data_IF_485661523322
#
_entry.id   IF_485661523322
#
_cell.length_a   1.000
_cell.length_b   1.000
_cell.length_c   1.000
_cell.angle_alpha   90.00
_cell.angle_beta   90.00
_cell.angle_gamma   90.00
#
_symmetry.space_group_name_H-M   'P 1'
#
loop_
_entity.id
_entity.type
_entity.pdbx_description
1 polymer ?
#
# COMPACT_ATOMS: atom_id res chain seq x y z
N UNK A 1 5.02 -17.19 -12.06
CA UNK A 1 5.75 -16.86 -13.30
C UNK A 1 7.25 -17.32 -12.80
N UNK A 2 7.48 -17.79 -11.19
CA UNK A 2 8.99 -17.50 -11.04
C UNK A 2 9.82 -19.56 -11.70
N UNK A 3 8.94 -19.90 -12.06
CA UNK A 3 9.21 -21.09 -11.96
C UNK A 3 10.25 -21.50 -13.47
N UNK A 4 9.73 -20.55 -13.86
CA UNK A 4 11.09 -20.40 -15.86
C UNK A 4 11.97 -20.05 -15.42
N UNK A 5 12.10 -18.90 -15.23
CA UNK A 5 13.19 -17.93 -15.22
C UNK A 5 14.23 -18.13 -14.05
N UNK A 6 13.63 -18.73 -13.09
CA UNK A 6 14.51 -19.19 -11.50
C UNK A 6 15.36 -20.25 -12.24
N UNK A 7 15.09 -20.99 -13.05
CA UNK A 7 16.14 -22.15 -13.67
C UNK A 7 17.37 -21.50 -14.58
N UNK A 8 17.79 -20.60 -15.47
CA UNK A 8 18.45 -20.30 -15.90
C UNK A 8 19.58 -19.16 -15.47
N UNK A 9 19.33 -18.43 -14.09
CA UNK A 9 19.76 -17.85 -13.10
C UNK A 9 20.75 -18.03 -11.96
N UNK A 10 22.33 -17.91 -12.44
CA UNK A 10 23.13 -18.80 -11.45
C UNK A 10 22.61 -17.86 -9.66
N UNK A 11 22.69 -18.62 -8.13
CA UNK A 11 22.46 -18.16 -6.97
C UNK A 11 22.49 -16.30 -7.18
N UNK A 12 23.96 -15.93 -7.81
CA UNK A 12 24.42 -14.60 -7.50
C UNK A 12 23.24 -13.62 -8.16
N UNK A 13 22.75 -14.29 -9.38
CA UNK A 13 22.00 -13.29 -10.22
C UNK A 13 20.32 -13.61 -9.82
N UNK A 14 20.03 -14.30 -8.92
CA UNK A 14 18.72 -14.41 -8.80
C UNK A 14 17.95 -12.97 -7.82
N UNK A 15 19.36 -12.39 -7.19
CA UNK A 15 18.78 -11.31 -6.53
C UNK A 15 18.56 -10.08 -8.09
N UNK A 16 19.49 -9.70 -8.22
CA UNK A 16 19.46 -8.67 -9.57
C UNK A 16 18.19 -9.07 -10.51
N UNK A 17 17.11 -10.27 -10.49
CA UNK A 17 16.28 -10.30 -11.35
C UNK A 17 15.36 -9.95 -10.82
N UNK A 18 15.43 -10.67 -9.23
CA UNK A 18 14.34 -10.22 -8.24
C UNK A 18 14.25 -9.07 -7.90
N UNK A 19 15.33 -8.01 -7.84
CA UNK A 19 14.89 -6.54 -8.34
C UNK A 19 14.19 -5.88 -9.16
N UNK A 20 15.15 -6.53 -10.27
CA UNK A 20 14.28 -5.95 -11.88
C UNK A 20 12.91 -6.17 -11.77
N UNK A 21 12.34 -7.54 -11.51
CA UNK A 21 10.99 -7.91 -11.51
C UNK A 21 10.30 -6.99 -10.35
N UNK A 22 10.31 -6.80 -9.14
CA UNK A 22 10.33 -6.01 -8.01
C UNK A 22 9.85 -4.49 -8.67
N UNK A 23 10.87 -3.73 -9.66
CA UNK A 23 10.65 -2.33 -9.96
C UNK A 23 9.98 -2.12 -11.21
N UNK A 24 10.22 -3.46 -12.33
CA UNK A 24 9.27 -3.75 -13.74
C UNK A 24 7.81 -4.00 -13.15
N UNK A 25 7.54 -4.38 -11.93
CA UNK A 25 6.26 -5.11 -11.58
C UNK A 25 5.82 -3.38 -10.80
N UNK A 26 6.56 -2.76 -10.11
CA UNK A 26 6.08 -1.77 -9.37
C UNK A 26 5.43 -0.54 -10.59
N UNK A 27 6.52 -0.47 -11.46
CA UNK A 27 6.20 0.42 -12.42
C UNK A 27 4.60 0.68 -13.09
N UNK A 28 4.34 -0.69 -12.94
CA UNK A 28 2.90 -1.00 -13.67
C UNK A 28 1.44 -0.68 -12.52
N UNK A 29 2.31 -0.76 -11.50
CA UNK A 29 0.90 -0.50 -10.08
C UNK A 29 0.47 -1.99 -9.96
N UNK A 30 1.17 -3.14 -10.14
CA UNK A 30 0.84 -4.63 -9.82
C UNK A 30 1.71 -4.61 -8.23
N UNK A 31 0.89 -5.15 -7.53
CA UNK A 31 1.18 -5.72 -5.94
C UNK A 31 2.73 -6.91 -6.30
N UNK A 32 3.72 -6.20 -5.56
CA UNK A 32 4.38 -7.29 -5.15
C UNK A 32 4.57 -7.70 -4.20
N UNK A 33 4.53 -9.12 -3.91
CA UNK A 33 5.05 -10.15 -2.60
C UNK A 33 6.14 -10.75 -2.69
N UNK A 34 7.18 -10.40 -1.67
CA UNK A 34 8.36 -10.62 -1.15
C UNK A 34 8.27 -12.08 -0.78
N UNK A 35 8.74 -12.93 -1.25
CA UNK A 35 8.69 -14.69 -0.75
C UNK A 35 10.22 -15.16 -0.60
N UNK A 36 10.53 -15.41 0.31
CA UNK A 36 11.90 -16.25 0.74
C UNK A 36 11.77 -16.57 2.21
N UNK A 37 12.27 -18.02 2.51
CA UNK A 37 12.86 -18.64 4.03
C UNK A 37 13.06 -16.89 4.72
N UNK A 38 12.19 -15.61 4.86
CA UNK A 38 12.50 -14.57 5.72
C UNK A 38 12.97 -14.48 7.20
N UNK A 39 12.20 -15.26 7.91
CA UNK A 39 12.58 -15.50 9.39
C UNK A 39 13.16 -17.09 9.81
N UNK A 40 13.46 -17.73 9.06
CA UNK A 40 13.83 -19.50 8.77
C UNK A 40 14.38 -19.60 10.74
N UNK A 41 14.99 -18.27 11.31
CA UNK A 41 15.76 -18.89 12.51
C UNK A 41 14.46 -18.65 13.68
N UNK A 42 13.35 -18.14 13.20
CA UNK A 42 12.43 -18.09 14.38
C UNK A 42 11.52 -19.68 14.49
N UNK A 43 11.60 -20.44 13.64
CA UNK A 43 11.07 -22.09 13.71
C UNK A 43 10.85 -22.56 14.93
N UNK A 44 12.37 -21.92 14.95
CA UNK A 44 13.22 -23.54 16.41
C UNK A 44 13.52 -22.59 17.50
N UNK A 45 13.50 -21.00 17.22
CA UNK A 45 13.89 -19.71 18.23
C UNK A 45 13.12 -18.82 18.59
N UNK A 46 12.97 -17.62 19.64
CA UNK A 46 12.37 -17.00 19.72
C UNK A 46 12.46 -15.84 18.74
N UNK A 47 14.07 -16.07 18.36
CA UNK A 47 14.50 -15.05 17.93
C UNK A 47 15.03 -14.85 16.12
N UNK A 48 14.91 -13.79 15.44
CA UNK A 48 15.80 -13.73 14.44
C UNK A 48 17.05 -14.25 13.96
N UNK A 49 17.76 -15.30 13.04
CA UNK A 49 19.03 -14.74 12.47
C UNK A 49 19.38 -13.74 12.21
N UNK A 50 20.27 -13.01 11.96
CA UNK A 50 21.01 -11.49 11.87
C UNK A 50 20.55 -11.44 9.86
N UNK A 51 20.67 -12.95 9.48
CA UNK A 51 20.26 -12.63 8.01
C UNK A 51 19.13 -12.61 7.74
N UNK A 52 18.27 -13.10 8.20
CA UNK A 52 16.74 -13.13 8.44
C UNK A 52 16.00 -11.90 8.70
N UNK A 53 16.68 -10.92 9.46
CA UNK A 53 16.16 -9.42 9.50
C UNK A 53 16.99 -8.70 8.21
N UNK A 54 17.96 -9.16 7.89
CA UNK A 54 18.87 -8.36 6.59
C UNK A 54 17.69 -8.68 5.47
N UNK A 55 16.96 -10.00 5.09
CA UNK A 55 16.23 -10.35 3.84
C UNK A 55 14.63 -9.18 4.29
N UNK A 56 14.48 -9.68 5.26
CA UNK A 56 12.96 -8.63 5.65
C UNK A 56 13.27 -6.98 5.42
N UNK A 57 14.03 -6.51 5.99
CA UNK A 57 14.81 -5.15 5.81
C UNK A 57 14.76 -4.85 3.98
N UNK A 58 15.48 -5.37 3.38
CA UNK A 58 15.97 -5.64 2.05
C UNK A 58 14.52 -5.71 1.33
N UNK A 59 13.80 -6.59 1.61
CA UNK A 59 12.33 -6.73 0.90
C UNK A 59 11.80 -5.39 0.45
N UNK A 60 11.92 -4.60 1.98
CA UNK A 60 11.13 -3.17 2.46
C UNK A 60 11.53 -1.97 1.75
N UNK A 61 13.08 -2.09 1.64
CA UNK A 61 13.78 -1.21 1.03
C UNK A 61 13.68 -1.40 -0.12
N UNK A 62 13.16 -2.76 -0.82
CA UNK A 62 13.07 -2.36 -2.39
C UNK A 62 11.87 -2.34 -2.90
N UNK A 63 10.99 -1.71 -2.27
CA UNK A 63 9.41 -1.77 -2.26
C UNK A 63 8.55 -2.70 -2.63
N UNK A 64 9.04 -3.66 -2.06
CA UNK A 64 7.92 -5.05 -2.20
C UNK A 64 6.71 -4.37 -0.78
N UNK A 65 4.93 -4.83 -1.97
CA UNK A 65 3.92 -4.59 -1.41
C UNK A 65 3.75 -4.86 0.08
N UNK A 66 4.11 -6.51 -0.03
CA UNK A 66 4.05 -7.18 1.61
C UNK A 66 5.31 -8.31 1.22
N UNK A 67 5.66 -8.86 2.64
CA UNK A 67 6.00 -9.85 2.89
C UNK A 67 5.33 -11.47 3.60
N UNK A 68 6.02 -12.13 2.83
CA UNK A 68 5.21 -13.72 3.43
C UNK A 68 6.26 -14.29 4.43
N UNK A 69 5.06 -14.73 5.39
CA UNK A 69 5.77 -15.81 6.67
C UNK A 69 5.17 -17.08 6.14
N UNK A 70 6.19 -18.73 5.90
CA UNK A 70 5.73 -19.99 5.41
C UNK A 70 5.51 -20.72 6.78
N UNK A 71 6.83 -21.47 6.89
CA UNK A 71 7.11 -22.42 8.00
C UNK A 71 6.98 -21.44 9.17
N UNK A 72 7.37 -20.45 9.23
CA UNK A 72 7.42 -19.89 10.95
C UNK A 72 5.93 -19.62 11.62
N UNK A 73 4.69 -19.40 10.73
CA UNK A 73 3.90 -19.74 11.14
C UNK A 73 2.77 -20.58 11.03
N UNK A 74 3.01 -21.53 10.00
CA UNK A 74 2.52 -23.11 9.70
C UNK A 74 3.27 -23.81 10.57
N UNK A 75 4.49 -24.26 11.02
CA UNK A 75 4.79 -25.58 11.41
C UNK A 75 5.80 -25.08 12.23
N UNK A 76 6.20 -23.62 12.68
CA UNK A 76 7.41 -23.27 13.79
C UNK A 76 6.76 -23.36 15.34
N UNK A 77 7.26 -22.86 16.31
CA UNK A 77 7.23 -23.19 17.63
C UNK A 77 6.19 -21.53 18.23
N UNK A 78 7.21 -20.24 17.09
CA UNK A 78 6.78 -18.99 17.75
C UNK A 78 5.96 -18.42 16.72
N UNK A 79 4.66 -18.57 16.28
CA UNK A 79 4.62 -17.79 15.05
C UNK A 79 4.08 -16.41 15.60
N UNK A 80 3.66 -16.17 16.51
CA UNK A 80 3.34 -14.20 17.18
C UNK A 80 4.81 -13.78 16.99
N UNK A 81 5.69 -14.57 17.42
CA UNK A 81 6.93 -13.94 17.66
C UNK A 81 7.52 -13.52 16.06
N UNK A 82 7.17 -14.44 15.32
CA UNK A 82 7.38 -13.93 13.81
C UNK A 82 6.53 -12.94 13.06
N UNK A 83 5.67 -12.71 13.18
CA UNK A 83 4.79 -12.12 12.78
C UNK A 83 5.58 -10.34 13.47
N UNK A 84 5.14 -10.78 15.10
CA UNK A 84 5.99 -9.48 15.56
C UNK A 84 6.96 -8.53 15.18
N UNK A 85 7.99 -10.11 14.88
CA UNK A 85 9.50 -9.74 14.43
C UNK A 85 9.49 -8.89 13.07
N UNK A 86 8.64 -9.42 11.80
CA UNK A 86 8.44 -8.77 10.94
C UNK A 86 8.11 -7.61 10.74
N UNK A 87 6.97 -7.24 11.50
CA UNK A 87 6.29 -6.01 11.79
C UNK A 87 7.24 -4.66 12.39
N UNK A 88 7.89 -5.14 13.22
CA UNK A 88 8.89 -4.52 13.54
C UNK A 88 9.83 -3.71 12.76
N UNK A 89 10.61 -4.75 12.40
CA UNK A 89 11.71 -4.61 11.07
C UNK A 89 10.94 -3.53 9.71
N UNK A 90 9.68 -4.16 9.24
CA UNK A 90 9.29 -3.09 8.32
C UNK A 90 9.30 -1.82 8.68
N UNK A 91 8.16 -1.50 9.78
CA UNK A 91 7.98 0.00 10.32
C UNK A 91 9.50 0.14 11.14
N UNK A 92 10.51 -0.16 10.80
CA UNK A 92 11.95 0.32 11.21
C UNK A 92 12.18 0.77 10.37
N UNK A 93 12.36 -0.14 9.09
CA UNK A 93 12.92 0.54 7.57
C UNK A 93 12.04 1.74 6.99
N UNK A 94 10.41 1.72 7.11
CA UNK A 94 9.63 2.51 6.69
C UNK A 94 9.56 4.10 7.07
N UNK A 95 10.66 3.93 8.72
CA UNK A 95 10.98 5.16 9.45
C UNK A 95 12.63 5.75 9.03
N UNK A 96 12.70 4.99 8.37
CA UNK A 96 14.26 5.30 7.90
C UNK A 96 14.69 6.52 7.20
N UNK A 97 14.91 7.41 7.28
CA UNK A 97 15.43 8.86 6.35
C UNK A 97 15.70 8.06 4.55
N UNK A 98 16.66 7.23 4.99
CA UNK A 98 17.07 6.63 3.64
C UNK A 98 16.58 5.31 2.77
N UNK A 99 15.43 5.03 3.24
CA UNK A 99 14.32 4.51 2.94
C UNK A 99 13.16 5.52 2.03
N UNK A 100 12.74 7.00 2.73
CA UNK A 100 11.74 7.45 2.21
C UNK A 100 12.85 8.57 1.09
N UNK A 101 14.39 9.04 1.44
CA UNK A 101 14.84 9.37 0.37
C UNK A 101 14.95 8.50 -1.15
N UNK A 102 14.99 7.16 -0.97
CA UNK A 102 15.32 6.33 -1.96
C UNK A 102 13.46 6.17 -2.48
N UNK A 103 12.42 6.19 -1.65
CA UNK A 103 11.10 6.23 -2.69
C UNK A 103 11.26 7.38 -3.44
N UNK A 104 11.19 8.60 -3.06
CA UNK A 104 11.28 9.80 -3.97
C UNK A 104 12.21 9.61 -4.80
N UNK A 105 13.30 8.70 -4.69
CA UNK A 105 14.28 9.01 -6.49
C UNK A 105 13.66 8.00 -6.93
N UNK A 106 12.76 7.08 -6.53
CA UNK A 106 12.24 5.97 -7.95
C UNK A 106 11.35 6.50 -8.77
N UNK A 107 11.45 8.18 -8.79
CA UNK A 107 10.01 9.08 -9.16
C UNK A 107 9.91 8.18 -10.58
N UNK A 108 8.88 7.65 -11.16
CA UNK A 108 8.22 7.13 -11.81
C UNK A 108 7.29 8.21 -12.39
N UNK A 109 8.07 8.94 -13.81
CA UNK A 109 7.10 9.61 -14.65
C UNK A 109 5.81 8.69 -15.13
N UNK A 110 4.41 9.63 -14.44
CA UNK A 110 3.11 9.27 -14.47
C UNK A 110 3.02 8.80 -16.42
N UNK A 111 2.16 8.28 -16.48
CA UNK A 111 1.82 8.03 -17.76
C UNK A 111 1.01 9.09 -18.26
N UNK A 112 0.47 9.35 -19.57
CA UNK A 112 -0.41 10.45 -20.04
C UNK A 112 -1.28 9.73 -19.78
N UNK A 113 -1.91 9.64 -18.80
CA UNK A 113 -3.43 9.89 -18.55
C UNK A 113 -3.80 10.84 -17.99
N UNK A 114 -4.69 11.14 -17.49
CA UNK A 114 -5.53 11.91 -16.05
C UNK A 114 -5.32 11.43 -15.17
N UNK A 115 -5.64 9.99 -15.30
CA UNK A 115 -5.88 9.17 -13.74
C UNK A 115 -4.78 9.14 -13.34
N UNK A 116 -3.22 8.89 -13.64
CA UNK A 116 -1.66 8.64 -13.22
C UNK A 116 -1.23 10.29 -12.63
N UNK A 117 -1.58 11.27 -13.71
CA UNK A 117 -1.26 12.56 -13.27
C UNK A 117 -1.75 13.08 -11.79
N UNK A 118 -3.29 12.83 -11.44
CA UNK A 118 -3.63 12.79 -10.20
C UNK A 118 -3.33 11.96 -9.20
N UNK A 119 -3.06 10.80 -9.49
CA UNK A 119 -2.14 9.94 -8.39
C UNK A 119 -0.95 10.75 -7.82
N UNK A 120 -0.26 10.83 -9.14
CA UNK A 120 1.12 11.94 -8.76
C UNK A 120 0.50 13.27 -8.14
N UNK A 121 -0.05 14.20 -8.54
CA UNK A 121 -0.57 15.35 -7.65
C UNK A 121 -0.74 14.87 -6.16
N UNK A 122 -1.39 13.86 -6.16
CA UNK A 122 -2.26 13.05 -4.84
C UNK A 122 -0.82 13.02 -3.91
N UNK A 123 0.33 12.49 -4.17
CA UNK A 123 2.20 12.07 -3.53
C UNK A 123 2.11 13.79 -3.24
N UNK A 124 1.61 14.61 -3.76
CA UNK A 124 2.82 16.03 -3.92
C UNK A 124 1.88 17.08 -2.89
N UNK A 125 0.10 16.67 -2.96
CA UNK A 125 -0.99 16.85 -1.99
C UNK A 125 -0.55 16.58 -0.58
N UNK A 126 -0.33 15.38 -0.61
CA UNK A 126 -0.03 14.47 0.83
C UNK A 126 1.49 14.88 1.60
N UNK A 127 2.35 15.36 0.78
CA UNK A 127 3.69 15.82 1.08
C UNK A 127 3.40 16.94 1.59
N UNK A 128 2.98 17.99 0.98
CA UNK A 128 2.82 19.32 1.21
C UNK A 128 1.88 19.71 2.35
N UNK A 129 0.65 19.34 2.43
CA UNK A 129 -0.47 19.55 3.13
C UNK A 129 -0.44 18.64 4.09
N UNK A 130 -0.58 18.74 5.80
CA UNK A 130 -0.52 17.51 6.76
C UNK A 130 -1.91 17.47 6.40
N UNK A 131 -2.37 15.88 6.09
CA UNK A 131 -3.31 15.08 5.95
C UNK A 131 -3.05 13.81 6.47
N UNK A 132 -4.19 13.08 6.85
CA UNK A 132 -3.75 12.04 8.12
C UNK A 132 -4.19 10.77 6.89
N UNK A 133 -4.60 11.04 5.95
CA UNK A 133 -4.99 9.93 5.28
C UNK A 133 -5.34 10.08 3.74
N UNK A 134 -5.46 9.44 2.75
CA UNK A 134 -6.04 9.65 1.52
C UNK A 134 -6.94 8.44 1.43
N UNK A 135 -8.22 8.65 0.72
CA UNK A 135 -9.52 7.84 0.40
C UNK A 135 -9.62 8.20 -0.92
N UNK A 136 -9.67 6.63 -1.54
CA UNK A 136 -9.80 6.26 -2.63
C UNK A 136 -11.46 5.84 -2.90
N UNK A 137 -11.86 6.36 -3.46
CA UNK A 137 -13.29 5.71 -4.61
C UNK A 137 -12.76 4.48 -5.46
N UNK A 138 -12.98 3.87 -5.80
CA UNK A 138 -12.53 2.51 -7.12
C UNK A 138 -13.14 1.43 -7.54
N UNK A 139 -13.73 1.57 -8.07
CA UNK A 139 -14.85 -0.06 -8.26
C UNK A 139 -13.81 -1.34 -8.83
N UNK A 140 -12.72 -1.28 -10.09
CA UNK A 140 -11.90 -2.39 -10.03
C UNK A 140 -10.77 -1.98 -9.45
N UNK A 141 -10.28 -1.08 -8.66
CA UNK A 141 -9.23 -0.56 -7.62
C UNK A 141 -7.90 -0.32 -8.56
N UNK A 142 -7.79 0.00 -10.07
CA UNK A 142 -6.88 0.92 -10.80
C UNK A 142 -6.55 1.98 -9.89
N UNK A 143 -7.53 3.34 -9.41
CA UNK A 143 -6.85 4.25 -8.89
C UNK A 143 -6.35 4.22 -7.49
N UNK A 144 -6.14 2.95 -6.50
CA UNK A 144 -5.78 2.51 -5.50
C UNK A 144 -4.57 1.92 -5.95
N UNK A 145 -4.56 1.32 -6.80
CA UNK A 145 -2.91 0.52 -7.34
C UNK A 145 -2.20 1.91 -7.78
N UNK A 146 -2.38 2.98 -8.89
CA UNK A 146 -1.94 4.10 -9.09
C UNK A 146 -1.64 5.33 -8.04
N UNK A 147 -1.86 5.21 -7.44
CA UNK A 147 -1.68 5.91 -5.79
C UNK A 147 -0.32 5.01 -5.38
N UNK A 148 -0.78 3.84 -5.17
CA UNK A 148 -0.22 2.75 -4.33
C UNK A 148 1.71 3.26 -4.31
N UNK A 149 2.04 3.37 -6.46
CA UNK A 149 2.84 2.92 -6.77
C UNK A 149 3.39 4.35 -6.57
N UNK A 150 3.09 5.30 -6.11
CA UNK A 150 3.63 6.66 -5.57
C UNK A 150 4.26 6.60 -4.55
N UNK A 151 3.82 5.71 -3.69
CA UNK A 151 4.32 5.32 -2.50
C UNK A 151 4.21 6.26 -1.28
N UNK A 152 2.59 7.18 -1.46
CA UNK A 152 2.54 8.21 -0.19
C UNK A 152 2.89 7.96 0.88
N UNK A 153 3.46 9.07 1.72
CA UNK A 153 3.87 9.43 3.49
C UNK A 153 2.91 9.03 4.22
N UNK A 154 1.21 8.92 3.63
CA UNK A 154 0.05 8.85 4.47
C UNK A 154 -0.46 7.45 4.11
N UNK A 155 -1.41 7.12 4.92
CA UNK A 155 -2.27 5.95 4.67
C UNK A 155 -3.41 6.13 3.44
N UNK A 156 -3.49 4.96 2.88
CA UNK A 156 -4.37 4.91 1.72
C UNK A 156 -6.00 3.97 1.57
N UNK A 157 -7.25 4.70 2.61
CA UNK A 157 -8.30 4.02 2.86
C UNK A 157 -9.04 4.16 1.58
N UNK A 158 -8.97 2.66 0.96
CA UNK A 158 -9.68 2.21 -0.15
C UNK A 158 -11.13 1.74 -0.23
N UNK A 159 -12.21 2.58 -0.84
CA UNK A 159 -13.55 2.13 -0.76
C UNK A 159 -14.48 1.59 -2.00
N UNK A 160 -14.58 0.76 -2.00
CA UNK A 160 -14.92 0.14 -3.03
C UNK A 160 -16.15 -0.83 -2.75
N UNK A 161 -17.17 -1.08 -3.98
CA UNK A 161 -18.60 -2.04 -3.78
C UNK A 161 -18.12 -3.44 -3.96
N UNK A 162 -16.93 -3.67 -4.37
CA UNK A 162 -16.56 -4.86 -4.63
C UNK A 162 -15.47 -5.32 -3.45
N UNK A 163 -16.44 -6.58 -2.66
CA UNK A 163 -15.70 -7.11 -1.90
C UNK A 163 -14.47 -8.28 -2.49
N UNK A 164 -14.45 -8.46 -3.86
CA UNK A 164 -13.66 -9.40 -4.49
C UNK A 164 -12.34 -8.06 -4.76
N UNK A 165 -12.68 -7.00 -5.27
CA UNK A 165 -11.61 -5.69 -5.55
C UNK A 165 -11.32 -5.45 -3.58
N UNK A 166 -11.82 -5.09 -3.17
CA UNK A 166 -11.48 -5.31 -0.95
C UNK A 166 -10.39 -6.17 -0.76
N UNK A 167 -10.68 -7.15 -0.96
CA UNK A 167 -9.57 -8.59 -0.69
C UNK A 167 -8.66 -8.36 -1.58
N UNK A 168 -8.55 -8.34 -3.03
CA UNK A 168 -7.49 -7.77 -3.17
C UNK A 168 -6.63 -7.03 -3.54
N UNK A 169 -7.25 -5.82 -2.64
CA UNK A 169 -6.69 -4.76 -2.21
C UNK A 169 -5.57 -4.64 -1.51
N UNK A 170 -6.33 -5.88 -0.17
CA UNK A 170 -5.40 -6.31 0.72
C UNK A 170 -3.65 -6.31 1.10
N UNK A 171 -3.44 -7.08 -0.55
CA UNK A 171 -1.95 -6.90 -0.93
C UNK A 171 -1.70 -5.96 -1.45
N UNK A 172 -1.85 -4.68 -1.67
CA UNK A 172 -1.37 -3.46 -2.16
C UNK A 172 -0.97 -2.58 -0.86
N UNK A 173 0.41 -1.89 -0.67
CA UNK A 173 0.98 -1.24 -0.39
C UNK A 173 0.36 -0.33 0.51
N UNK A 174 0.50 0.06 1.86
CA UNK A 174 -0.58 1.21 2.33
C UNK A 174 -2.11 1.40 2.22
N UNK A 175 -2.82 0.77 1.70
CA UNK A 175 -3.92 0.46 1.43
C UNK A 175 -4.62 -0.67 2.44
N UNK A 176 -5.29 -0.07 2.87
CA UNK A 176 -6.69 0.12 3.71
C UNK A 176 -7.95 -0.72 3.54
N UNK A 177 -8.46 -1.63 2.43
CA UNK A 177 -9.62 -1.92 1.44
C UNK A 177 -10.90 -2.43 2.42
N UNK A 178 -11.91 -1.13 2.59
CA UNK A 178 -13.11 -1.55 2.71
C UNK A 178 -14.27 -1.63 1.75
N UNK A 179 -14.62 -2.86 1.72
CA UNK A 179 -16.21 -2.81 0.87
C UNK A 179 -17.50 -2.48 1.55
N UNK A 180 -17.87 -1.52 1.04
CA UNK A 180 -18.90 -0.29 1.45
C UNK A 180 -20.10 -0.58 0.01
N UNK A 181 -21.18 0.36 0.21
CA UNK A 181 -22.50 0.74 -0.93
C UNK A 181 -21.61 1.97 -1.30
N UNK A 182 -21.85 1.66 -2.72
CA UNK A 182 -21.47 2.35 -3.50
C UNK A 182 -21.68 4.18 -3.64
N UNK A 183 -21.72 4.99 -4.32
CA UNK A 183 -21.74 6.25 -4.55
C UNK A 183 -21.85 6.73 -5.59
N UNK A 184 -22.85 7.67 -5.12
CA UNK A 184 -24.26 8.44 -6.40
C UNK A 184 -23.74 9.63 -6.41
N UNK A 185 -23.66 10.53 -5.66
CA UNK A 185 -22.83 11.68 -5.97
C UNK A 185 -21.69 12.30 -4.86
N UNK A 186 -21.13 13.67 -5.47
CA UNK A 186 -20.01 14.24 -4.61
C UNK A 186 -20.05 14.43 -2.78
N UNK A 187 -21.48 14.77 -2.58
CA UNK A 187 -21.30 14.73 -1.18
C UNK A 187 -21.28 13.70 -0.57
N UNK A 188 -22.16 12.61 -1.24
CA UNK A 188 -22.23 11.35 -0.56
C UNK A 188 -21.17 10.61 -0.60
N UNK A 189 -19.74 10.77 -1.33
CA UNK A 189 -18.88 10.80 -1.74
C UNK A 189 -17.76 11.13 -0.24
N UNK A 190 -18.07 12.52 -0.02
CA UNK A 190 -17.19 13.05 1.04
C UNK A 190 -17.94 13.23 2.17
N UNK A 191 -19.03 12.50 2.63
CA UNK A 191 -19.65 12.11 3.79
C UNK A 191 -19.08 10.96 4.01
N UNK A 192 -19.39 10.04 3.32
CA UNK A 192 -18.58 8.58 3.45
C UNK A 192 -16.89 8.40 3.73
N UNK A 193 -16.69 9.02 3.11
CA UNK A 193 -14.88 9.21 3.06
C UNK A 193 -14.56 9.67 4.62
N UNK A 194 -15.29 11.04 5.02
CA UNK A 194 -14.74 11.40 6.38
C UNK A 194 -15.22 10.00 7.32
N UNK A 195 -16.50 9.84 7.50
CA UNK A 195 -17.35 8.89 8.54
C UNK A 195 -16.39 7.71 8.55
N UNK A 196 -15.84 6.88 7.29
CA UNK A 196 -14.98 5.50 7.29
C UNK A 196 -13.61 5.99 7.53
N UNK A 197 -13.27 7.28 7.45
CA UNK A 197 -11.90 7.60 7.86
C UNK A 197 -11.76 7.23 9.70
N UNK A 198 -12.70 8.13 10.24
CA UNK A 198 -13.15 8.56 11.81
C UNK A 198 -13.24 6.92 11.72
N UNK A 199 -14.02 6.35 11.40
CA UNK A 199 -14.42 4.67 12.19
C UNK A 199 -13.27 3.79 12.01
N UNK A 200 -12.60 3.88 10.85
CA UNK A 200 -10.74 3.63 10.92
C UNK A 200 -9.84 3.51 11.77
N UNK A 201 -10.15 4.78 11.87
CA UNK A 201 -9.16 5.29 12.67
C UNK A 201 -7.96 6.41 11.94
N UNK A 202 -8.84 6.57 11.04
CA UNK A 202 -7.27 7.29 10.03
C UNK A 202 -7.45 8.43 10.42
N UNK A 203 -8.73 9.14 11.07
CA UNK A 203 -8.53 10.41 11.07
C UNK A 203 -9.82 10.69 12.77
N UNK A 204 -9.17 12.16 12.90
CA UNK A 204 -9.92 12.46 14.26
C UNK A 204 -10.67 13.73 13.68
N UNK A 205 -11.40 14.65 14.27
CA UNK A 205 -11.88 16.07 14.13
C UNK A 205 -10.66 17.15 14.26
N UNK A 206 -11.13 17.93 13.11
CA UNK A 206 -10.32 18.62 12.41
C UNK A 206 -8.77 18.59 11.43
N UNK A 207 -8.91 16.49 11.13
CA UNK A 207 -7.91 16.07 10.30
C UNK A 207 -8.43 16.62 8.84
N UNK A 208 -7.47 16.57 7.93
CA UNK A 208 -7.54 16.99 6.49
C UNK A 208 -7.22 15.04 5.81
N UNK A 209 -8.01 15.34 4.77
CA UNK A 209 -8.52 13.52 3.70
C UNK A 209 -8.13 14.59 2.55
N UNK A 210 -7.06 13.83 1.70
CA UNK A 210 -7.22 13.88 0.17
C UNK A 210 -8.65 12.72 -0.22
N UNK A 211 -9.67 13.05 -1.01
CA UNK A 211 -10.37 12.53 -1.79
C UNK A 211 -9.73 12.28 -3.18
N UNK A 212 -10.44 10.90 -3.42
CA UNK A 212 -9.92 10.40 -4.86
C UNK A 212 -10.94 9.67 -5.48
N UNK A 213 -11.18 9.99 -6.97
CA UNK A 213 -12.81 9.24 -7.59
C UNK A 213 -12.70 9.89 -8.95
N UNK A 214 -13.53 8.70 -9.38
CA UNK A 214 -14.07 9.02 -11.10
C UNK A 214 -15.28 9.97 -10.84
N UNK A 215 -15.77 10.50 -11.75
CA UNK A 215 -16.59 10.94 -11.64
C UNK A 215 -16.96 11.61 -13.51
N UNK A 216 -18.51 11.06 -14.14
CA UNK A 216 -19.31 10.09 -12.93
C UNK A 216 -19.07 9.44 -12.64
N UNK A 217 -20.12 8.98 -11.91
CA UNK A 217 -19.57 7.77 -10.82
C UNK A 217 -20.32 6.62 -11.57
N UNK A 218 -19.53 5.62 -11.01
CA UNK A 218 -19.31 3.86 -11.43
C UNK A 218 -19.50 3.30 -13.06
N UNK A 219 -18.15 4.93 -13.21
CA UNK A 219 -17.57 4.21 -14.51
C UNK A 219 -16.26 4.17 -14.14
N UNK A 220 -15.67 2.64 -14.45
CA UNK A 220 -14.41 2.01 -13.84
C UNK A 220 -13.36 2.92 -14.59
N UNK A 221 -12.28 3.35 -14.47
CA UNK A 221 -10.81 4.00 -14.77
C UNK A 221 -10.89 5.52 -15.13
N UNK A 222 -11.95 6.28 -14.57
CA UNK A 222 -12.32 7.34 -14.50
C UNK A 222 -12.08 8.26 -13.74
N UNK A 223 -10.32 8.58 -12.83
CA UNK A 223 -10.13 8.71 -12.41
C UNK A 223 -10.01 10.15 -12.36
N UNK A 224 -10.28 11.16 -12.14
CA UNK A 224 -10.50 12.58 -12.64
C UNK A 224 -10.59 13.46 -11.64
N UNK A 225 -11.11 13.14 -10.13
CA UNK A 225 -11.54 14.61 -9.32
C UNK A 225 -10.41 13.31 -8.13
N UNK A 226 -9.77 15.19 -7.77
CA UNK A 226 -8.79 14.98 -6.30
C UNK A 226 -9.96 15.97 -5.25
N UNK A 227 -10.09 16.00 -4.24
CA UNK A 227 -10.01 16.66 -3.31
C UNK A 227 -10.01 17.27 -1.95
N UNK A 228 -8.91 18.06 -1.43
CA UNK A 228 -9.06 18.17 0.07
C UNK A 228 -10.20 18.31 0.89
N UNK A 229 -10.55 17.64 1.71
CA UNK A 229 -11.42 17.88 2.57
C UNK A 229 -10.79 17.87 4.26
N UNK A 230 -11.60 19.23 5.39
CA UNK A 230 -11.61 18.98 6.14
C UNK A 230 -11.96 18.00 7.08
N UNK A 231 -12.17 17.27 8.60
CA UNK A 231 -13.38 17.04 9.14
C UNK A 231 -13.96 18.08 10.07
N UNK A 232 -15.50 17.99 10.05
CA UNK A 232 -15.57 18.91 11.18
C UNK A 232 -16.19 18.31 12.23
N UNK A 233 -16.05 19.13 13.55
CA UNK A 233 -16.33 18.27 15.15
C UNK A 233 -17.61 17.87 15.09
N UNK A 234 -18.15 18.72 14.26
CA UNK A 234 -20.15 18.21 14.20
C UNK A 234 -20.49 16.93 13.36
N UNK A 235 -18.91 16.03 12.70
CA UNK A 235 -19.84 14.66 12.07
C UNK A 235 -19.32 13.62 12.95
N UNK A 236 -19.19 13.69 14.58
CA UNK A 236 -18.47 12.84 15.23
C UNK A 236 -20.13 12.14 15.94
N UNK A 237 -20.93 12.97 15.75
CA UNK A 237 -22.36 12.76 16.51
C UNK A 237 -23.42 12.01 15.19
N UNK A 238 -22.98 11.81 14.27
CA UNK A 238 -23.37 11.08 13.19
C UNK A 238 -23.48 9.49 12.64
#
# INVERSE_FOLDING_TARGET
GWGERGRVVERRGCRQVQRGSVKETGVKGEAVNGETDMLEGVIEGPGPARAGVSEVANAVYECADCVMLSAETAAGDWPEEAVTIMHKIARQVERDEAYIERVRLLDTPPDSTTADALAHACMTVADTVPVSAITVFTGSGSTARRVARERPSVPMLVLTPSMRTARRLGLLWGAHAVATKDIGSFEEMIAKGKRMALRHGFAEAGSKLIALAGVPFGTPGSTNLLHVVTISGDELDK
#
